data_IF_090294163644
#
_entry.id   IF_090294163644
#
_cell.length_a   1.000
_cell.length_b   1.000
_cell.length_c   1.000
_cell.angle_alpha   90.00
_cell.angle_beta   90.00
_cell.angle_gamma   90.00
#
_symmetry.space_group_name_H-M   'P 1'
#
loop_
_entity.id
_entity.type
_entity.pdbx_description
1 polymer ?
#
# COMPACT_ATOMS: atom_id res chain seq x y z
N UNK A 1 -74.83 40.46 -14.60
CA UNK A 1 -73.13 40.62 -14.28
C UNK A 1 -72.44 39.50 -14.29
N UNK A 2 -71.55 39.82 -15.47
CA UNK A 2 -70.69 38.41 -15.11
C UNK A 2 -68.96 38.93 -14.73
N UNK A 3 -69.06 38.00 -13.34
CA UNK A 3 -67.67 37.83 -12.41
C UNK A 3 -66.54 37.61 -13.51
N UNK A 4 -65.59 38.20 -13.76
CA UNK A 4 -64.39 37.05 -14.19
C UNK A 4 -63.32 37.08 -13.12
N UNK A 5 -63.28 36.01 -12.73
CA UNK A 5 -61.95 35.75 -11.54
C UNK A 5 -60.78 35.30 -12.33
N UNK A 6 -60.15 36.04 -12.66
CA UNK A 6 -58.86 36.12 -13.31
C UNK A 6 -57.61 35.81 -11.82
N UNK A 7 -57.24 34.67 -11.59
CA UNK A 7 -56.13 34.19 -11.12
C UNK A 7 -54.98 34.31 -11.93
N UNK A 8 -54.39 35.47 -11.23
CA UNK A 8 -53.09 35.68 -11.59
C UNK A 8 -52.03 34.37 -10.71
N UNK A 9 -51.60 33.90 -11.72
CA UNK A 9 -50.46 32.58 -11.61
C UNK A 9 -49.19 33.79 -11.33
N UNK A 10 -48.88 33.96 -10.03
CA UNK A 10 -47.41 34.73 -9.92
C UNK A 10 -46.37 33.39 -9.81
N UNK A 11 -45.77 33.11 -11.01
CA UNK A 11 -44.44 32.42 -10.48
C UNK A 11 -43.29 33.17 -9.74
N UNK A 12 -43.68 32.89 -7.98
CA UNK A 12 -42.46 33.31 -7.76
C UNK A 12 -41.31 32.41 -7.71
N UNK A 13 -40.33 32.60 -8.92
CA UNK A 13 -39.15 31.85 -9.25
C UNK A 13 -38.17 32.00 -8.11
N UNK A 14 -38.11 31.83 -6.94
CA UNK A 14 -37.80 31.73 -5.95
C UNK A 14 -36.45 30.46 -6.27
N UNK A 15 -35.08 31.11 -6.35
CA UNK A 15 -33.81 30.66 -7.01
C UNK A 15 -34.09 29.00 -6.32
N UNK A 16 -34.71 29.01 -4.46
CA UNK A 16 -34.09 27.76 -3.33
C UNK A 16 -35.62 26.76 -4.16
N UNK A 17 -36.03 27.54 -4.61
CA UNK A 17 -37.51 26.25 -5.18
C UNK A 17 -37.14 25.56 -6.32
N UNK A 18 -36.11 26.33 -7.42
CA UNK A 18 -35.90 25.46 -8.84
C UNK A 18 -34.56 24.40 -8.47
N UNK A 19 -33.68 24.82 -7.37
CA UNK A 19 -32.49 24.22 -6.86
C UNK A 19 -33.55 22.56 -5.78
N UNK A 20 -34.83 23.08 -4.90
CA UNK A 20 -35.09 21.98 -4.43
C UNK A 20 -36.11 21.12 -5.68
N UNK A 21 -36.44 21.58 -6.22
CA UNK A 21 -37.28 20.65 -7.52
C UNK A 21 -36.22 19.62 -8.47
N UNK A 22 -34.87 20.53 -8.61
CA UNK A 22 -33.66 19.86 -9.48
C UNK A 22 -33.34 18.15 -8.81
N UNK A 23 -33.31 18.60 -7.21
CA UNK A 23 -32.74 17.64 -6.34
C UNK A 23 -33.32 16.49 -5.70
N UNK A 24 -34.69 16.74 -5.75
CA UNK A 24 -35.99 15.52 -5.61
C UNK A 24 -36.06 14.60 -6.88
N UNK A 25 -36.28 15.52 -8.22
CA UNK A 25 -36.56 15.13 -9.43
C UNK A 25 -35.41 13.91 -9.47
N UNK A 26 -34.10 14.69 -9.57
CA UNK A 26 -32.36 13.80 -9.54
C UNK A 26 -32.66 12.67 -8.66
N UNK A 27 -33.09 12.46 -7.34
CA UNK A 27 -32.96 11.42 -6.56
C UNK A 27 -33.75 10.59 -6.54
N UNK A 28 -34.80 10.65 -7.49
CA UNK A 28 -35.94 10.46 -7.48
C UNK A 28 -35.82 9.45 -8.70
N UNK A 29 -35.06 9.99 -10.10
CA UNK A 29 -34.18 9.29 -11.04
C UNK A 29 -33.39 8.03 -10.95
N UNK A 30 -32.68 8.69 -10.22
CA UNK A 30 -31.53 7.71 -9.67
C UNK A 30 -31.82 6.49 -8.65
N UNK A 31 -32.89 6.74 -8.01
CA UNK A 31 -33.40 5.52 -6.83
C UNK A 31 -34.47 4.46 -7.88
N UNK A 32 -34.92 5.09 -9.31
CA UNK A 32 -35.78 4.05 -9.77
C UNK A 32 -34.41 3.31 -10.61
N UNK A 33 -33.77 4.27 -11.28
CA UNK A 33 -32.49 3.03 -11.84
C UNK A 33 -32.20 2.45 -11.33
N UNK A 34 -32.03 2.83 -10.17
CA UNK A 34 -30.93 1.27 -9.30
C UNK A 34 -31.92 0.13 -8.87
N UNK A 35 -33.33 0.48 -8.78
CA UNK A 35 -33.92 -0.39 -8.30
C UNK A 35 -34.41 -1.34 -9.80
N UNK A 36 -34.60 -1.03 -10.71
CA UNK A 36 -35.08 -1.67 -12.41
C UNK A 36 -33.36 -2.44 -12.12
N UNK A 37 -31.93 -1.58 -11.87
CA UNK A 37 -31.24 -2.44 -12.53
C UNK A 37 -30.96 -3.88 -11.31
N UNK A 38 -31.50 -4.02 -9.87
CA UNK A 38 -31.35 -4.93 -9.11
C UNK A 38 -32.73 -5.59 -8.91
N UNK A 39 -33.50 -5.10 -9.80
CA UNK A 39 -34.57 -6.30 -9.97
C UNK A 39 -34.22 -6.80 -11.18
N UNK A 40 -33.51 -6.45 -12.46
CA UNK A 40 -32.82 -7.79 -13.77
C UNK A 40 -31.73 -8.74 -13.21
N UNK A 41 -31.19 -7.99 -11.73
CA UNK A 41 -30.13 -8.94 -11.87
C UNK A 41 -30.93 -10.06 -10.68
N UNK A 42 -31.55 -10.03 -10.23
CA UNK A 42 -32.38 -11.03 -9.26
C UNK A 42 -33.37 -11.94 -9.90
N UNK A 43 -33.31 -11.44 -11.06
CA UNK A 43 -34.21 -11.71 -12.11
C UNK A 43 -33.73 -13.04 -13.30
N UNK A 44 -32.14 -13.08 -12.97
CA UNK A 44 -31.35 -13.37 -14.13
C UNK A 44 -30.66 -14.78 -13.17
N UNK A 45 -30.94 -14.95 -11.92
CA UNK A 45 -30.50 -16.50 -11.60
C UNK A 45 -29.19 -16.57 -10.83
N UNK A 46 -29.08 -16.87 -9.25
CA UNK A 46 -28.27 -17.39 -9.75
C UNK A 46 -27.00 -18.74 -9.97
N UNK A 47 -25.58 -18.88 -10.87
CA UNK A 47 -25.84 -19.79 -11.56
C UNK A 47 -24.93 -21.21 -10.27
N UNK A 48 -26.08 -22.08 -10.48
CA UNK A 48 -25.50 -23.09 -9.85
C UNK A 48 -24.70 -24.02 -9.95
N UNK A 49 -23.24 -23.93 -9.28
CA UNK A 49 -21.52 -24.43 -9.46
C UNK A 49 -22.27 -25.81 -9.07
N UNK A 50 -22.43 -26.72 -10.21
CA UNK A 50 -21.96 -28.13 -9.49
C UNK A 50 -20.30 -28.48 -9.14
N UNK A 51 -20.08 -28.89 -7.82
CA UNK A 51 -18.97 -29.22 -7.56
C UNK A 51 -17.86 -30.16 -8.86
N UNK A 52 -16.72 -29.28 -9.53
CA UNK A 52 -16.11 -30.87 -9.75
C UNK A 52 -15.65 -32.03 -8.98
N UNK A 53 -15.73 -32.86 -9.35
CA UNK A 53 -14.72 -34.16 -8.62
C UNK A 53 -13.56 -34.12 -8.78
N UNK A 54 -12.78 -34.39 -7.61
CA UNK A 54 -11.51 -34.17 -7.43
C UNK A 54 -10.82 -35.77 -8.19
N UNK A 55 -9.93 -35.52 -9.10
CA UNK A 55 -8.63 -36.63 -8.34
C UNK A 55 -7.46 -36.43 -7.93
N UNK A 56 -7.49 -37.30 -7.39
CA UNK A 56 -5.78 -37.55 -5.82
C UNK A 56 -4.55 -37.28 -6.94
N UNK A 57 -3.60 -37.19 -6.10
CA UNK A 57 -2.18 -36.57 -6.88
C UNK A 57 -1.25 -37.38 -7.05
N UNK A 58 -0.41 -38.04 -8.14
CA UNK A 58 0.64 -38.72 -8.30
C UNK A 58 1.88 -37.96 -7.75
N UNK A 59 2.39 -38.34 -7.00
CA UNK A 59 3.79 -38.03 -6.21
C UNK A 59 4.57 -38.63 -7.34
N UNK A 60 5.93 -38.27 -7.53
CA UNK A 60 6.90 -39.05 -8.31
C UNK A 60 8.01 -37.60 -8.37
N UNK A 61 9.54 -38.16 -7.77
CA UNK A 61 10.62 -37.31 -6.98
C UNK A 61 11.44 -36.72 -7.27
N UNK A 62 11.66 -35.96 -5.85
CA UNK A 62 13.10 -35.23 -5.82
C UNK A 62 14.44 -36.33 -6.16
N UNK A 63 15.10 -35.33 -6.54
CA UNK A 63 17.11 -35.91 -6.44
C UNK A 63 17.78 -34.84 -5.87
N UNK A 64 18.45 -35.79 -5.06
CA UNK A 64 19.18 -35.41 -3.57
C UNK A 64 20.44 -34.57 -4.26
N UNK A 65 21.19 -33.87 -3.11
CA UNK A 65 22.01 -32.82 -2.53
C UNK A 65 23.43 -33.76 -3.15
N UNK A 66 24.65 -33.03 -3.55
CA UNK A 66 26.10 -33.14 -2.84
C UNK A 66 26.80 -32.87 -3.67
N UNK A 67 28.48 -32.52 -3.60
CA UNK A 67 28.87 -31.45 -2.70
C UNK A 67 30.09 -30.53 -3.34
N UNK A 68 30.56 -29.29 -2.70
CA UNK A 68 31.43 -28.43 -2.67
C UNK A 68 32.70 -29.23 -2.11
N UNK A 69 33.79 -28.98 -2.71
CA UNK A 69 35.26 -28.62 -2.24
C UNK A 69 35.93 -27.68 -3.04
N UNK A 70 36.55 -26.73 -2.29
CA UNK A 70 37.34 -25.92 -1.51
C UNK A 70 38.07 -25.18 -1.78
N UNK A 71 38.44 -24.51 -0.50
CA UNK A 71 39.55 -23.19 -0.36
C UNK A 71 40.94 -22.90 -1.58
N UNK A 72 41.15 -21.38 -1.97
CA UNK A 72 42.39 -20.70 -1.39
C UNK A 72 43.94 -21.27 -1.93
N UNK A 73 44.83 -20.20 -2.26
CA UNK A 73 44.79 -19.02 -2.52
C UNK A 73 45.43 -18.14 -3.47
N UNK A 74 45.54 -16.67 -2.57
CA UNK A 74 46.39 -15.52 -3.56
C UNK A 74 47.84 -15.38 -3.41
N UNK A 75 48.34 -14.75 -4.46
CA UNK A 75 49.96 -14.32 -4.24
C UNK A 75 49.39 -12.59 -4.43
N UNK A 76 50.47 -12.36 -3.35
CA UNK A 76 50.48 -11.01 -3.24
C UNK A 76 52.14 -11.03 -3.82
N UNK A 77 52.23 -9.81 -4.70
CA UNK A 77 53.77 -9.11 -4.27
C UNK A 77 53.68 -7.49 -5.26
N UNK A 78 53.98 -6.67 -4.20
CA UNK A 78 54.48 -5.51 -4.69
C UNK A 78 55.94 -5.33 -5.42
N UNK A 79 56.79 -3.83 -5.69
CA UNK A 79 56.58 -2.52 -5.06
C UNK A 79 56.33 -2.03 -6.36
N UNK A 80 55.76 -0.27 -6.20
CA UNK A 80 56.56 0.74 -6.86
C UNK A 80 57.42 1.13 -7.27
N UNK A 81 57.99 2.17 -8.73
CA UNK A 81 58.74 3.29 -7.73
C UNK A 81 57.98 4.66 -8.16
N UNK A 82 58.08 5.85 -7.35
CA UNK A 82 57.89 6.98 -7.14
C UNK A 82 58.56 7.88 -8.36
N UNK A 83 58.49 8.99 -8.54
CA UNK A 83 58.54 10.45 -8.84
C UNK A 83 57.97 11.25 -9.46
N UNK A 84 57.41 12.34 -10.23
CA UNK A 84 58.33 13.47 -9.30
C UNK A 84 56.85 14.59 -9.26
N UNK A 85 57.48 15.68 -8.54
CA UNK A 85 56.28 17.04 -9.24
C UNK A 85 57.08 17.99 -9.18
N UNK A 86 57.35 19.15 -10.02
CA UNK A 86 56.98 20.69 -9.68
C UNK A 86 55.75 20.86 -10.90
N UNK A 87 55.46 22.28 -10.68
CA UNK A 87 55.52 23.67 -10.04
C UNK A 87 53.90 24.22 -9.74
N UNK A 88 54.56 25.23 -9.07
CA UNK A 88 53.71 26.11 -8.42
C UNK A 88 52.68 27.40 -9.43
N UNK A 89 51.59 27.18 -9.49
CA UNK A 89 51.10 28.05 -10.44
C UNK A 89 49.79 29.19 -9.03
N UNK A 90 49.33 30.59 -9.83
CA UNK A 90 49.32 31.71 -9.39
C UNK A 90 47.97 31.50 -8.60
N UNK A 91 48.27 32.40 -7.11
CA UNK A 91 46.98 32.34 -6.55
C UNK A 91 46.01 33.55 -7.24
N UNK A 92 44.71 33.07 -7.52
CA UNK A 92 43.70 34.11 -7.65
C UNK A 92 43.26 35.11 -5.93
N UNK A 93 43.45 36.05 -6.73
CA UNK A 93 42.72 37.63 -5.23
C UNK A 93 41.48 36.91 -5.39
N UNK A 94 40.42 37.15 -4.02
CA UNK A 94 39.31 37.35 -3.56
C UNK A 94 38.58 38.16 -4.23
N UNK A 95 37.39 37.06 -5.03
CA UNK A 95 35.88 37.54 -5.25
C UNK A 95 35.76 38.06 -4.04
N UNK A 96 34.36 39.11 -4.03
CA UNK A 96 33.72 39.49 -2.71
C UNK A 96 32.74 38.18 -2.38
N UNK A 97 32.04 38.78 -1.11
CA UNK A 97 31.38 37.28 -0.50
C UNK A 97 30.18 37.22 -1.37
N UNK A 98 30.17 35.84 -1.65
CA UNK A 98 29.21 34.70 -2.61
C UNK A 98 28.39 35.00 -1.17
N UNK A 99 27.63 35.24 -0.53
CA UNK A 99 26.35 34.78 -0.18
C UNK A 99 25.55 33.47 -0.41
N UNK A 100 26.53 32.60 -0.53
CA UNK A 100 25.99 31.31 -0.10
C UNK A 100 25.10 30.88 1.17
N UNK A 101 23.58 30.65 1.27
CA UNK A 101 22.97 30.01 2.43
C UNK A 101 23.42 28.96 2.87
N UNK A 102 23.78 28.78 4.19
CA UNK A 102 24.52 27.56 4.92
C UNK A 102 23.56 26.49 4.19
N UNK A 103 24.76 25.73 3.51
CA UNK A 103 24.31 24.22 3.31
C UNK A 103 23.75 23.57 4.46
N UNK A 104 22.97 22.96 4.74
CA UNK A 104 22.65 22.52 5.86
C UNK A 104 23.81 21.31 6.14
N UNK A 105 24.32 20.97 7.49
CA UNK A 105 25.71 20.13 7.73
C UNK A 105 24.77 18.43 6.85
N UNK A 106 25.32 17.81 6.84
CA UNK A 106 24.90 16.34 6.21
C UNK A 106 24.52 15.56 7.67
N UNK A 107 25.30 15.44 8.68
CA UNK A 107 24.73 15.40 10.01
C UNK A 107 23.17 16.00 11.06
N UNK A 108 22.52 17.40 10.52
CA UNK A 108 21.77 17.89 10.91
C UNK A 108 20.29 17.07 10.40
N UNK A 109 21.07 16.50 8.81
CA UNK A 109 19.97 15.97 7.73
C UNK A 109 20.04 14.76 8.35
N UNK A 110 20.89 13.81 8.23
CA UNK A 110 21.03 12.59 8.99
C UNK A 110 20.47 12.45 10.38
N UNK A 111 21.00 12.92 10.98
CA UNK A 111 19.91 13.51 12.75
C UNK A 111 18.08 13.66 12.54
N UNK A 112 17.83 14.47 11.67
CA UNK A 112 16.19 14.52 11.25
C UNK A 112 15.94 12.94 10.52
N UNK A 113 16.72 12.26 9.45
CA UNK A 113 16.58 11.36 9.15
C UNK A 113 16.20 10.12 10.15
N UNK A 114 17.33 10.14 11.20
CA UNK A 114 17.06 9.34 12.42
C UNK A 114 15.44 9.41 13.03
N UNK A 115 15.36 10.78 13.38
CA UNK A 115 13.89 10.68 14.10
C UNK A 115 12.89 10.63 13.35
N UNK A 116 12.48 11.00 12.31
CA UNK A 116 11.47 9.99 11.23
C UNK A 116 11.51 8.62 11.36
N UNK A 117 12.68 8.18 11.14
CA UNK A 117 12.73 6.12 11.18
C UNK A 117 12.89 5.62 12.10
N UNK A 118 12.72 6.34 13.52
CA UNK A 118 12.53 5.74 14.84
C UNK A 118 11.03 5.37 14.64
N UNK A 119 10.25 3.65 14.73
CA UNK A 119 9.17 3.39 15.13
C UNK A 119 8.59 3.85 16.11
N UNK A 120 7.27 4.75 15.98
CA UNK A 120 6.27 4.96 17.09
C UNK A 120 5.06 4.28 17.08
N UNK A 121 4.93 3.48 18.40
CA UNK A 121 3.42 2.80 18.17
C UNK A 121 2.17 4.01 18.20
N UNK A 122 1.03 3.68 17.38
CA UNK A 122 0.19 4.66 17.82
C UNK A 122 -0.89 4.37 17.74
N UNK A 123 -2.31 4.11 18.38
CA UNK A 123 -3.27 3.30 18.10
C UNK A 123 -4.13 3.14 16.56
N UNK A 124 -4.78 2.10 16.60
CA UNK A 124 -4.65 1.62 15.50
C UNK A 124 -5.89 2.53 14.83
N UNK A 125 -5.58 2.73 13.12
CA UNK A 125 -6.21 3.51 12.64
C UNK A 125 -7.63 3.17 12.29
N UNK A 126 -7.74 2.15 12.18
CA UNK A 126 -9.25 1.42 11.82
C UNK A 126 -10.13 0.51 13.07
N UNK A 127 -11.35 0.11 13.01
CA UNK A 127 -12.32 -0.62 13.88
C UNK A 127 -12.56 -1.83 13.39
N UNK A 128 -11.57 -2.54 12.63
CA UNK A 128 -11.64 -3.46 12.67
C UNK A 128 -10.94 -4.60 12.93
N UNK A 129 -11.51 -5.56 14.16
CA UNK A 129 -10.90 -6.32 15.30
C UNK A 129 -10.52 -7.55 14.56
N UNK A 130 -10.79 -7.77 13.30
CA UNK A 130 -10.52 -9.16 13.46
C UNK A 130 -8.81 -9.03 12.31
N UNK A 131 -8.82 -8.17 11.65
CA UNK A 131 -7.46 -7.10 11.11
C UNK A 131 -6.74 -7.18 12.70
N UNK A 132 -6.87 -6.01 13.43
CA UNK A 132 -6.02 -5.58 13.94
C UNK A 132 -5.93 -6.34 15.45
N UNK A 133 -6.39 -7.82 15.61
CA UNK A 133 -5.79 -9.13 16.22
C UNK A 133 -5.28 -9.94 15.07
N UNK A 134 -5.29 -10.19 13.91
CA UNK A 134 -4.51 -10.32 13.23
C UNK A 134 -3.07 -10.10 13.14
N UNK A 135 -2.60 -8.61 12.99
CA UNK A 135 -1.68 -7.47 12.87
C UNK A 135 -1.06 -7.56 14.35
N UNK A 136 -1.71 -7.88 15.42
CA UNK A 136 -1.39 -7.84 16.89
C UNK A 136 -0.53 -9.63 16.63
N UNK A 137 -0.56 -10.36 16.22
CA UNK A 137 -0.38 -11.75 16.51
C UNK A 137 0.67 -12.25 15.41
N UNK A 138 0.54 -11.75 14.48
CA UNK A 138 1.02 -12.57 12.82
C UNK A 138 1.87 -11.02 12.26
N UNK A 139 2.59 -10.82 11.75
CA UNK A 139 4.18 -11.60 12.34
C UNK A 139 4.32 -11.16 13.94
N UNK A 140 4.96 -12.02 14.61
CA UNK A 140 5.40 -11.56 15.76
C UNK A 140 5.62 -10.51 16.00
N UNK A 141 4.61 -8.98 16.63
CA UNK A 141 4.77 -7.89 16.25
C UNK A 141 5.26 -7.35 17.70
N UNK A 142 6.48 -6.32 17.56
CA UNK A 142 6.70 -5.93 18.75
C UNK A 142 5.71 -4.78 19.80
N UNK A 143 4.54 -4.15 18.73
CA UNK A 143 3.97 -3.53 19.83
C UNK A 143 2.08 -4.17 19.22
N UNK A 144 1.88 -5.27 20.06
CA UNK A 144 0.49 -5.81 20.05
C UNK A 144 -0.14 -4.71 20.19
N UNK A 145 -1.44 -4.68 19.97
CA UNK A 145 -2.16 -3.30 20.09
C UNK A 145 -2.51 -2.26 19.40
N UNK A 146 -1.23 -2.43 18.65
CA UNK A 146 -0.61 -0.62 17.87
C UNK A 146 -0.54 -1.06 16.73
N UNK A 147 -0.61 0.04 15.78
CA UNK A 147 -0.37 -0.19 14.62
C UNK A 147 1.20 0.75 14.99
N UNK A 148 2.49 0.95 13.65
CA UNK A 148 3.45 1.44 13.68
C UNK A 148 3.86 2.48 12.80
N UNK A 149 4.23 4.18 12.97
CA UNK A 149 4.31 4.99 12.76
C UNK A 149 5.83 5.17 12.04
N UNK A 150 6.11 5.17 10.56
CA UNK A 150 7.91 5.37 10.30
C UNK A 150 7.81 6.39 9.36
N UNK A 151 8.61 7.28 9.33
CA UNK A 151 8.27 8.38 8.11
C UNK A 151 6.84 8.85 7.68
N UNK A 152 6.43 9.03 8.93
CA UNK A 152 5.02 9.54 8.73
C UNK A 152 3.75 8.57 7.87
N UNK A 153 4.10 7.43 7.95
CA UNK A 153 3.50 6.02 7.36
C UNK A 153 3.03 5.35 8.41
N UNK A 154 1.75 4.57 8.19
CA UNK A 154 1.17 3.96 8.90
C UNK A 154 1.43 2.44 8.27
N UNK A 155 1.99 1.35 9.39
CA UNK A 155 1.97 0.01 9.29
C UNK A 155 1.06 -0.84 10.32
N UNK A 156 1.04 -1.71 10.37
CA UNK A 156 0.26 -3.01 10.94
C UNK A 156 0.99 -3.48 12.11
N UNK A 157 1.98 -3.97 11.39
CA UNK A 157 3.28 -4.38 12.50
C UNK A 157 4.48 -3.65 12.79
N UNK A 158 5.28 -4.19 13.66
CA UNK A 158 6.73 -4.07 13.69
C UNK A 158 7.32 -5.71 14.03
N UNK A 159 8.22 -6.32 13.30
CA UNK A 159 8.37 -7.46 13.49
C UNK A 159 9.60 -7.66 14.74
N UNK A 160 8.96 -8.42 15.54
CA UNK A 160 10.21 -8.19 16.94
C UNK A 160 11.59 -9.06 16.42
N UNK A 161 12.92 -8.33 16.95
CA UNK A 161 14.15 -8.68 16.63
C UNK A 161 14.64 -8.00 15.24
N UNK A 162 13.55 -8.14 14.11
CA UNK A 162 14.27 -7.79 12.96
C UNK A 162 13.59 -6.05 12.88
N UNK A 163 14.33 -5.66 11.84
CA UNK A 163 13.45 -4.37 11.17
C UNK A 163 12.87 -4.40 9.83
N UNK A 164 11.55 -4.85 10.17
CA UNK A 164 10.23 -5.34 9.09
C UNK A 164 9.25 -4.68 9.47
N UNK A 165 8.99 -4.04 8.28
CA UNK A 165 7.14 -3.46 9.10
C UNK A 165 6.23 -4.42 7.66
N UNK A 166 4.83 -4.25 8.23
CA UNK A 166 3.99 -5.16 7.73
C UNK A 166 2.86 -4.57 7.49
N UNK A 167 2.20 -5.02 6.41
CA UNK A 167 0.92 -4.75 6.17
C UNK A 167 -0.14 -6.04 6.05
N UNK A 168 -1.23 -5.93 6.85
CA UNK A 168 -1.59 -6.82 6.83
C UNK A 168 -3.08 -6.96 6.13
N UNK A 169 -3.57 -7.78 5.15
CA UNK A 169 -5.19 -7.86 4.79
C UNK A 169 -5.66 -9.43 5.06
N UNK A 170 -6.14 -9.00 5.83
CA UNK A 170 -7.47 -9.69 6.22
C UNK A 170 -8.78 -10.19 5.56
N UNK A 171 -9.27 -9.60 4.64
CA UNK A 171 -10.04 -9.64 3.47
C UNK A 171 -10.21 -10.92 2.91
N UNK A 172 -11.14 -11.81 2.52
CA UNK A 172 -11.24 -12.72 1.53
C UNK A 172 -11.45 -12.44 -0.09
N UNK A 173 -10.14 -11.87 -0.25
CA UNK A 173 -10.23 -11.72 -1.62
C UNK A 173 -10.54 -12.96 -2.38
N UNK A 174 -10.65 -14.19 -2.46
CA UNK A 174 -10.97 -15.10 -3.14
C UNK A 174 -12.70 -15.21 -3.27
N UNK A 175 -13.26 -14.43 -2.46
CA UNK A 175 -14.69 -14.39 -2.67
C UNK A 175 -15.29 -13.24 -3.33
N UNK A 176 -14.65 -12.32 -3.44
CA UNK A 176 -14.93 -10.98 -4.88
C UNK A 176 -14.82 -11.89 -5.90
N UNK A 177 -15.86 -10.66 -7.16
CA UNK A 177 -16.03 -10.91 -8.17
C UNK A 177 -15.15 -10.16 -8.67
N UNK A 178 -14.43 -10.75 -9.73
CA UNK A 178 -12.88 -10.75 -10.72
C UNK A 178 -13.07 -9.13 -10.62
N UNK A 179 -14.60 -8.09 -11.28
CA UNK A 179 -14.22 -6.85 -11.30
C UNK A 179 -13.80 -6.10 -9.45
N UNK A 180 -14.29 -6.81 -8.51
CA UNK A 180 -14.01 -6.42 -7.51
C UNK A 180 -12.42 -6.50 -6.76
N UNK A 181 -11.85 -7.76 -7.35
CA UNK A 181 -11.00 -7.75 -6.94
C UNK A 181 -9.85 -7.08 -7.42
N UNK A 182 -9.70 -6.41 -9.35
CA UNK A 182 -8.93 -5.82 -10.05
C UNK A 182 -9.06 -4.29 -8.62
N UNK A 183 -10.03 -3.90 -8.62
CA UNK A 183 -9.96 -2.42 -7.69
C UNK A 183 -9.83 -2.35 -6.22
N UNK A 184 -9.77 -3.84 -5.62
CA UNK A 184 -9.22 -3.52 -4.33
C UNK A 184 -7.26 -4.17 -4.75
N UNK A 185 -6.62 -4.67 -5.72
CA UNK A 185 -5.34 -4.52 -6.02
C UNK A 185 -5.00 -3.14 -6.64
N UNK A 186 -5.76 -2.64 -7.39
CA UNK A 186 -5.10 -1.35 -7.68
C UNK A 186 -4.82 -0.13 -6.32
N UNK A 187 -5.78 -0.61 -5.52
CA UNK A 187 -6.25 0.38 -4.52
C UNK A 187 -5.14 0.09 -3.47
N UNK A 188 -5.10 -1.26 -3.13
CA UNK A 188 -3.74 -1.63 -2.27
C UNK A 188 -2.65 -1.42 -2.78
N UNK A 189 -2.57 -1.46 -4.13
CA UNK A 189 -0.68 -1.20 -4.89
C UNK A 189 -0.50 -0.28 -4.52
N UNK A 190 -1.57 1.34 -4.51
CA UNK A 190 -0.99 2.59 -4.28
C UNK A 190 -0.68 2.49 -3.08
N UNK A 191 -1.26 1.91 -2.17
CA UNK A 191 -0.91 2.25 -0.47
C UNK A 191 0.87 0.99 -0.18
N UNK A 192 0.86 0.27 -0.96
CA UNK A 192 2.08 -0.71 -0.83
C UNK A 192 3.23 0.46 -1.43
N UNK A 193 2.81 0.93 -2.14
CA UNK A 193 4.21 1.89 -3.44
C UNK A 193 4.54 2.72 -1.99
N UNK A 194 3.05 3.56 -1.06
CA UNK A 194 4.05 4.67 -0.36
C UNK A 194 4.15 4.00 0.87
N UNK A 195 3.87 3.03 1.35
CA UNK A 195 4.45 2.15 2.67
C UNK A 195 6.10 1.63 2.10
N UNK A 196 6.25 0.83 1.02
CA UNK A 196 7.56 0.30 0.47
C UNK A 196 8.31 1.40 0.43
N UNK A 197 8.29 2.69 0.30
CA UNK A 197 8.73 3.62 0.00
C UNK A 197 9.22 4.10 1.13
N UNK A 198 8.18 4.60 1.85
CA UNK A 198 8.88 4.41 3.24
C UNK A 198 9.80 4.07 3.98
N UNK A 199 9.43 2.31 4.30
CA UNK A 199 10.08 1.49 5.08
C UNK A 199 11.65 1.60 4.48
N UNK A 200 11.84 1.40 2.94
CA UNK A 200 13.11 1.73 2.61
C UNK A 200 13.85 2.92 2.81
N UNK A 201 13.44 3.79 2.99
CA UNK A 201 14.12 5.41 2.90
C UNK A 201 14.24 5.24 4.28
N UNK A 202 14.08 4.49 5.54
CA UNK A 202 13.76 4.21 6.32
C UNK A 202 14.96 2.64 6.76
N UNK A 203 15.68 2.06 5.76
CA UNK A 203 16.28 0.88 6.26
C UNK A 203 15.48 0.05 6.63
N UNK A 204 14.19 -0.78 6.82
CA UNK A 204 13.36 -1.19 6.66
C UNK A 204 13.37 -2.08 6.13
N UNK A 205 12.75 -3.52 5.97
CA UNK A 205 12.42 -4.44 5.26
C UNK A 205 10.45 -3.88 5.12
N UNK A 206 10.00 -4.58 4.07
CA UNK A 206 8.82 -3.95 4.04
C UNK A 206 7.84 -5.54 3.43
N UNK A 207 6.62 -5.89 4.67
CA UNK A 207 5.90 -7.38 3.48
C UNK A 207 5.01 -7.24 4.08
N UNK A 208 3.82 -7.53 2.84
CA UNK A 208 2.15 -7.33 2.70
C UNK A 208 2.10 -9.35 3.62
N UNK A 209 1.21 -8.85 4.35
CA UNK A 209 0.37 -10.42 5.00
C UNK A 209 -0.94 -10.48 3.98
N UNK A 210 -1.26 -11.79 3.94
CA UNK A 210 -2.45 -11.46 3.00
C UNK A 210 -2.90 -12.64 3.54
N UNK A 211 -4.84 -12.70 3.43
CA UNK A 211 -5.56 -13.94 3.35
C UNK A 211 -5.37 -15.34 3.08
N UNK A 212 -5.40 -15.15 1.73
CA UNK A 212 -5.21 -16.15 0.64
C UNK A 212 -4.11 -16.35 -0.28
N UNK A 213 -3.72 -17.48 -0.72
CA UNK A 213 -2.77 -17.45 -2.00
C UNK A 213 -3.02 -16.60 -3.50
N UNK A 214 -4.83 -16.72 -3.34
CA UNK A 214 -5.41 -15.71 -4.98
C UNK A 214 -5.21 -14.30 -4.63
N UNK A 215 -5.06 -13.84 -3.55
CA UNK A 215 -4.56 -12.60 -3.30
C UNK A 215 -3.30 -12.31 -3.44
N UNK A 216 -2.21 -13.57 -2.67
CA UNK A 216 -0.67 -13.30 -3.11
C UNK A 216 -0.26 -13.32 -4.52
N UNK A 217 -1.17 -14.02 -5.31
CA UNK A 217 -0.79 -14.03 -6.57
C UNK A 217 -1.18 -12.65 -7.47
N UNK A 218 -2.07 -12.40 -7.35
CA UNK A 218 -2.73 -11.01 -7.80
C UNK A 218 -1.71 -9.78 -7.46
N UNK A 219 -1.33 -9.93 -6.03
CA UNK A 219 -0.70 -9.17 -6.26
C UNK A 219 0.66 -8.94 -6.88
N UNK A 220 1.63 -10.16 -6.84
CA UNK A 220 2.16 -10.16 -7.95
C UNK A 220 2.63 -10.65 -8.94
N UNK A 221 1.45 -10.43 -9.66
CA UNK A 221 0.82 -10.38 -10.97
C UNK A 221 1.22 -8.64 -11.76
N UNK A 222 1.10 -7.83 -10.68
CA UNK A 222 1.02 -6.79 -10.65
C UNK A 222 2.85 -5.94 -10.51
N UNK A 223 3.22 -6.74 -9.53
CA UNK A 223 4.52 -6.88 -9.02
C UNK A 223 5.07 -7.54 -8.27
N UNK A 224 6.18 -8.20 -9.54
CA UNK A 224 6.95 -9.51 -9.23
C UNK A 224 7.68 -9.53 -7.48
N UNK A 225 8.35 -8.15 -7.45
CA UNK A 225 9.15 -7.85 -6.48
C UNK A 225 8.66 -7.79 -5.02
N UNK A 226 7.33 -7.65 -4.93
CA UNK A 226 7.11 -7.72 -3.60
C UNK A 226 7.14 -8.99 -2.71
N UNK A 227 7.08 -8.61 -1.65
CA UNK A 227 7.06 -9.74 -0.59
C UNK A 227 6.38 -10.10 -0.24
N UNK A 228 5.14 -11.31 -0.18
CA UNK A 228 3.95 -11.24 -0.19
C UNK A 228 3.83 -12.60 1.21
N UNK A 229 3.57 -12.42 1.64
CA UNK A 229 3.24 -14.06 2.96
C UNK A 229 1.64 -14.63 2.78
N UNK A 230 1.25 -15.61 2.90
CA UNK A 230 0.09 -16.15 3.20
C UNK A 230 -0.16 -16.28 4.62
N UNK A 231 -0.84 -15.33 5.25
CA UNK A 231 -0.98 -15.27 6.72
C UNK A 231 -1.55 -16.62 7.05
N UNK A 232 -3.11 -16.95 6.62
CA UNK A 232 -4.14 -17.41 6.81
C UNK A 232 -5.17 -16.67 8.15
N UNK A 233 -5.04 -15.32 8.30
CA UNK A 233 -5.80 -15.00 9.35
C UNK A 233 -6.84 -15.01 8.39
N UNK A 234 -8.22 -15.08 8.73
CA UNK A 234 -9.57 -14.55 8.31
C UNK A 234 -10.87 -14.17 9.05
N UNK A 235 -10.96 -12.86 8.06
CA UNK A 235 -12.16 -11.93 8.74
C UNK A 235 -13.54 -12.58 8.58
#
# INVERSE_FOLDING_TARGET
MTGSFEMGFCVLAAPELVVGAVVVAGVVVVGFAIKEALEAYEKRGRPQVRPPTLPVPETQPVPEVKPVPEARPVPVTKPAPQETSPEKGPKPEPKGPDFFPPLEPPEALERERRRRCEPIPVPHEGKDDAHNKCADQFPPNRYPGMDVLVDGVSFDALQVGVRVLWEIKTHRFDTYPDFIQDKEIKKEMIQIEKQRKAAATCGYGYVVGVSTEAHKSALLDEDLTLNVVVTGCKR
#
